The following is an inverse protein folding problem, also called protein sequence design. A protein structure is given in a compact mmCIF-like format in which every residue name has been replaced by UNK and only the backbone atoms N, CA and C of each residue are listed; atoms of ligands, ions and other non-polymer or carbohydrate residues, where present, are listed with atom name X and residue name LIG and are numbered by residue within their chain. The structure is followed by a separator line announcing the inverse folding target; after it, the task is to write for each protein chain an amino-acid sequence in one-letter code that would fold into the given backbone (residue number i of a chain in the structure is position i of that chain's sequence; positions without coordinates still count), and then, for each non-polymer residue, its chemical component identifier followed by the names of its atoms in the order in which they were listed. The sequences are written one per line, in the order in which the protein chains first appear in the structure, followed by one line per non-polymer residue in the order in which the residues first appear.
data_IF_842398122107
#
_entry.id   IF_842398122107
#
_cell.length_a   1.000
_cell.length_b   1.000
_cell.length_c   1.000
_cell.angle_alpha   90.00
_cell.angle_beta   90.00
_cell.angle_gamma   90.00
#
_symmetry.space_group_name_H-M   'P 1'
#
loop_
_entity.id
_entity.type
_entity.pdbx_description
1 polymer ?
#
# COMPACT_ATOMS: atom_id res chain seq x y z
N UNK A 1 3.88 -7.55 27.51
CA UNK A 1 3.38 -8.17 26.09
C UNK A 1 2.26 -7.22 25.60
N UNK A 2 2.27 -7.48 23.99
CA UNK A 2 0.78 -6.66 23.93
C UNK A 2 -0.05 -6.78 23.70
N UNK A 3 -1.29 -6.60 23.72
CA UNK A 3 -2.31 -6.82 24.00
C UNK A 3 -3.07 -7.27 22.84
N UNK A 4 -4.22 -7.90 22.91
CA UNK A 4 -4.65 -8.68 21.37
C UNK A 4 -4.55 -7.46 20.24
N UNK A 5 -4.59 -6.26 20.20
CA UNK A 5 -4.29 -5.38 19.04
C UNK A 5 -2.97 -4.96 18.88
N UNK A 6 -2.08 -5.85 19.66
CA UNK A 6 -0.45 -5.73 19.26
C UNK A 6 -0.49 -4.29 19.78
N UNK A 7 1.04 -3.91 19.74
CA UNK A 7 2.26 -2.97 19.71
C UNK A 7 1.80 -2.29 17.99
N UNK A 8 1.32 -1.00 18.42
CA UNK A 8 1.34 -0.11 17.35
C UNK A 8 2.67 0.75 17.38
N UNK A 9 3.39 0.92 16.42
CA UNK A 9 4.84 2.05 15.62
C UNK A 9 3.66 2.94 15.06
N UNK A 10 3.53 4.33 15.22
CA UNK A 10 3.08 5.15 14.95
C UNK A 10 4.06 6.20 13.83
N UNK A 11 3.94 7.29 13.00
CA UNK A 11 4.37 7.95 12.35
C UNK A 11 3.65 9.13 12.17
N UNK A 12 3.27 10.34 12.42
CA UNK A 12 2.17 11.28 12.05
C UNK A 12 2.52 12.31 11.04
N UNK A 13 2.09 13.15 10.11
CA UNK A 13 2.77 14.46 9.96
C UNK A 13 1.53 14.43 8.51
N UNK A 14 2.27 16.00 8.14
CA UNK A 14 1.19 16.73 6.80
C UNK A 14 2.31 16.34 5.85
N UNK A 15 1.59 16.52 4.59
CA UNK A 15 0.27 16.97 4.23
C UNK A 15 0.28 15.82 2.80
N UNK A 16 -0.76 15.01 2.48
CA UNK A 16 -1.01 14.68 0.82
C UNK A 16 -1.10 15.84 -0.28
N UNK A 17 -0.78 15.47 -1.55
CA UNK A 17 -0.80 16.34 -2.42
C UNK A 17 -2.53 17.06 -2.39
N UNK A 18 -2.37 18.15 -2.97
CA UNK A 18 -3.62 19.24 -3.01
C UNK A 18 -4.65 18.54 -3.96
N UNK A 19 -3.65 17.97 -4.64
CA UNK A 19 -5.22 17.78 -6.23
C UNK A 19 -5.27 16.29 -5.97
N UNK A 20 -5.60 15.65 -4.65
CA UNK A 20 -6.39 13.84 -4.53
C UNK A 20 -7.63 13.51 -5.32
N UNK A 21 -7.51 13.11 -6.03
CA UNK A 21 -8.95 12.19 -6.83
C UNK A 21 -9.61 11.51 -6.24
N UNK A 22 -9.07 10.30 -5.43
CA UNK A 22 -9.72 9.44 -4.80
C UNK A 22 -9.96 9.68 -3.35
N UNK A 23 -9.56 10.59 -2.80
CA UNK A 23 -9.84 11.23 -1.66
C UNK A 23 -9.76 12.57 -1.07
N UNK A 24 -9.59 12.56 0.63
CA UNK A 24 -9.21 14.20 0.95
C UNK A 24 -8.26 14.71 0.43
N UNK A 25 -8.07 15.96 -0.34
CA UNK A 25 -6.69 16.65 -0.48
C UNK A 25 -6.67 17.22 1.01
N UNK A 26 -5.35 17.71 0.51
CA UNK A 26 -4.60 18.19 1.60
C UNK A 26 -4.33 17.04 3.19
N UNK A 27 -4.78 16.55 3.02
CA UNK A 27 -5.57 15.54 5.01
C UNK A 27 -3.73 15.39 5.21
N UNK A 28 -3.39 15.29 7.01
CA UNK A 28 -2.43 14.59 6.90
C UNK A 28 -2.11 13.31 6.49
N UNK A 29 -1.48 12.73 7.48
CA UNK A 29 -1.16 10.94 7.23
C UNK A 29 -0.60 10.61 8.48
N UNK A 30 -1.00 9.49 8.71
CA UNK A 30 -0.40 8.57 9.95
C UNK A 30 -0.19 6.65 9.31
N UNK A 31 1.04 7.23 8.84
CA UNK A 31 1.98 5.43 9.14
C UNK A 31 2.20 4.51 10.25
N UNK A 32 1.88 3.46 9.64
CA UNK A 32 1.77 2.45 11.12
C UNK A 32 2.38 1.09 11.39
N UNK A 33 3.35 0.70 12.10
CA UNK A 33 3.52 -0.95 11.54
C UNK A 33 3.07 -1.65 13.21
N UNK A 34 2.53 -2.60 13.08
CA UNK A 34 1.91 -3.40 14.37
C UNK A 34 2.66 -4.64 14.52
N UNK A 35 3.11 -4.90 15.34
CA UNK A 35 3.69 -5.69 16.13
C UNK A 35 3.11 -7.06 17.22
N UNK A 36 2.77 -8.04 17.03
CA UNK A 36 1.47 -9.23 17.74
C UNK A 36 2.29 -10.11 18.92
N UNK A 37 1.31 -10.32 19.66
CA UNK A 37 2.47 -11.52 20.44
C UNK A 37 2.18 -12.86 19.69
N UNK A 38 3.48 -13.66 19.72
CA UNK A 38 3.68 -14.78 19.50
C UNK A 38 3.35 -16.08 20.43
N UNK A 39 2.46 -16.96 20.52
CA UNK A 39 2.43 -18.13 21.20
C UNK A 39 3.33 -19.23 20.62
N UNK A 40 4.76 -19.44 21.59
CA UNK A 40 5.37 -20.88 21.08
C UNK A 40 4.91 -21.83 21.27
N UNK A 41 5.85 -23.28 20.51
CA UNK A 41 5.28 -24.82 21.28
C UNK A 41 5.32 -25.05 22.57
N UNK A 42 5.49 -24.29 23.43
CA UNK A 42 5.60 -24.54 24.75
C UNK A 42 4.35 -23.63 25.45
N UNK A 43 3.78 -23.00 24.51
CA UNK A 43 2.78 -22.10 24.94
C UNK A 43 3.48 -21.28 26.21
N UNK A 44 4.75 -20.16 25.39
CA UNK A 44 4.95 -19.07 25.95
C UNK A 44 4.60 -18.20 25.04
N UNK A 45 3.98 -16.90 25.58
CA UNK A 45 3.62 -15.77 24.62
C UNK A 45 4.60 -15.18 24.87
N UNK A 46 5.28 -14.52 23.56
CA UNK A 46 6.43 -13.37 22.88
C UNK A 46 6.18 -12.19 22.45
N UNK A 47 6.68 -10.97 22.66
CA UNK A 47 8.55 -11.28 23.96
C UNK A 47 8.14 -11.21 25.08
N UNK A 48 9.24 -12.09 25.77
CA UNK A 48 9.03 -12.32 27.12
C UNK A 48 10.70 -11.64 27.45
N UNK A 49 10.81 -10.68 28.25
CA UNK A 49 12.55 -10.46 28.71
C UNK A 49 13.05 -10.44 27.76
N UNK A 50 13.32 -9.32 27.27
CA UNK A 50 14.63 -9.03 26.08
C UNK A 50 14.84 -9.92 25.13
N UNK A 51 13.40 -10.98 24.71
CA UNK A 51 13.53 -11.80 23.77
C UNK A 51 12.83 -10.98 22.51
N UNK A 52 13.99 -11.02 21.34
CA UNK A 52 13.15 -10.57 20.53
C UNK A 52 12.46 -11.76 19.51
N UNK A 53 11.52 -11.78 18.99
CA UNK A 53 11.11 -12.91 18.24
C UNK A 53 10.60 -13.36 16.75
N UNK A 54 10.62 -11.78 16.42
CA UNK A 54 10.50 -11.43 15.20
C UNK A 54 10.75 -10.15 15.07
N UNK A 55 11.33 -10.00 13.29
CA UNK A 55 11.17 -8.09 12.82
C UNK A 55 10.01 -8.18 12.12
N UNK A 56 9.65 -7.10 11.28
CA UNK A 56 8.82 -6.85 10.48
C UNK A 56 8.77 -7.08 9.05
N UNK A 57 8.48 -7.46 8.25
CA UNK A 57 9.08 -7.35 6.70
C UNK A 57 9.47 -5.59 6.30
N UNK A 58 9.88 -6.28 5.70
CA UNK A 58 10.71 -4.54 4.98
C UNK A 58 10.70 -4.85 2.94
N UNK A 59 9.97 -3.67 3.04
CA UNK A 59 9.80 -3.12 1.47
C UNK A 59 11.24 -3.07 0.73
N UNK A 60 11.79 -3.64 -0.09
CA UNK A 60 12.79 -3.52 -1.05
C UNK A 60 13.15 -2.25 -2.20
N UNK A 61 11.59 -2.66 -3.46
CA UNK A 61 11.23 -1.77 -4.04
C UNK A 61 11.15 -0.09 -3.50
N UNK A 62 11.58 0.49 -4.81
CA UNK A 62 10.68 2.34 -4.34
C UNK A 62 9.78 2.42 -4.99
N UNK A 63 9.18 2.74 -4.27
CA UNK A 63 7.35 3.24 -5.37
C UNK A 63 7.61 3.44 -6.62
N UNK A 64 7.09 3.38 -7.90
CA UNK A 64 7.33 4.36 -8.62
C UNK A 64 5.39 5.11 -8.89
N UNK A 65 5.70 6.07 -8.58
CA UNK A 65 4.80 7.06 -8.15
C UNK A 65 3.91 7.75 -9.06
N UNK A 66 4.75 8.22 -10.73
CA UNK A 66 4.42 8.68 -11.87
C UNK A 66 4.04 7.93 -12.66
N UNK A 67 2.81 7.68 -12.94
CA UNK A 67 2.60 6.95 -14.23
C UNK A 67 1.91 7.49 -15.74
N UNK A 68 2.16 6.83 -16.42
CA UNK A 68 1.81 7.80 -18.08
C UNK A 68 0.12 6.86 -18.00
N UNK A 69 -0.62 7.52 -18.96
CA UNK A 69 -1.95 7.21 -19.04
C UNK A 69 -1.43 6.10 -20.51
N UNK A 70 -1.83 4.66 -20.48
CA UNK A 70 -1.06 3.92 -21.68
C UNK A 70 -2.06 4.49 -22.68
N UNK A 71 -1.29 4.41 -24.04
CA UNK A 71 -2.68 4.34 -25.44
C UNK A 71 -3.98 3.35 -25.09
N UNK A 72 -4.05 3.35 -23.88
CA UNK A 72 -5.60 2.41 -24.05
C UNK A 72 -6.85 2.19 -24.75
N UNK A 73 -6.78 2.32 -25.82
CA UNK A 73 -7.95 2.43 -26.25
C UNK A 73 -7.73 1.36 -27.55
N UNK A 74 -7.17 0.51 -27.25
CA UNK A 74 -6.93 -0.66 -28.46
C UNK A 74 -7.71 -1.54 -27.89
N UNK A 75 -9.02 -1.78 -28.29
CA UNK A 75 -10.20 -2.48 -27.54
C UNK A 75 -9.36 -4.50 -27.82
N UNK A 76 -8.17 -4.00 -28.75
CA UNK A 76 -7.83 -6.00 -29.35
C UNK A 76 -6.81 -5.87 -27.92
N UNK A 77 -6.17 -5.28 -27.40
CA UNK A 77 -4.94 -5.53 -26.09
C UNK A 77 -5.59 -6.26 -25.12
N UNK A 78 -4.85 -7.28 -24.71
CA UNK A 78 -5.35 -8.00 -23.34
C UNK A 78 -5.44 -6.95 -22.06
N UNK A 79 -6.58 -7.68 -21.57
CA UNK A 79 -7.25 -6.55 -20.70
C UNK A 79 -6.00 -6.52 -19.66
N UNK A 80 -4.98 -6.70 -19.35
CA UNK A 80 -3.74 -6.06 -18.68
C UNK A 80 -2.62 -5.54 -19.47
N UNK A 81 -2.62 -5.31 -20.62
CA UNK A 81 -1.57 -4.51 -21.57
C UNK A 81 -1.51 -2.97 -21.35
N UNK A 82 -2.39 -2.46 -21.05
CA UNK A 82 -2.42 -1.00 -20.94
C UNK A 82 -2.67 -0.71 -19.18
N UNK A 83 -1.82 -1.49 -18.59
CA UNK A 83 -1.07 -0.67 -17.27
C UNK A 83 0.15 -0.89 -17.24
N UNK A 84 0.22 -0.40 -15.57
CA UNK A 84 1.61 -0.56 -15.41
C UNK A 84 1.54 -1.88 -13.88
N UNK A 85 2.77 -2.62 -14.28
CA UNK A 85 2.55 -3.18 -12.74
C UNK A 85 3.58 -2.67 -11.70
N UNK A 86 3.71 -2.83 -10.58
CA UNK A 86 4.67 -3.03 -9.47
C UNK A 86 4.64 -4.34 -8.89
N UNK A 87 5.81 -4.38 -7.76
CA UNK A 87 5.85 -5.39 -7.10
C UNK A 87 6.37 -4.62 -5.77
N UNK A 88 5.11 -5.33 -4.78
CA UNK A 88 5.62 -4.50 -3.64
C UNK A 88 7.14 -5.29 -3.06
N UNK A 89 7.52 -6.30 -3.40
CA UNK A 89 8.97 -6.78 -2.97
C UNK A 89 9.26 -6.89 -1.49
N UNK A 90 8.13 -7.38 -0.72
CA UNK A 90 8.53 -6.92 0.66
C UNK A 90 9.14 -8.50 0.81
N UNK A 91 10.04 -8.69 2.02
CA UNK A 91 10.96 -9.46 2.41
C UNK A 91 11.02 -9.54 3.99
N UNK A 92 10.76 -10.61 4.17
CA UNK A 92 10.98 -11.23 5.70
C UNK A 92 11.93 -11.78 6.16
N UNK A 93 12.91 -11.27 7.63
CA UNK A 93 14.05 -11.70 7.65
C UNK A 93 14.10 -12.91 8.22
N UNK A 94 13.50 -13.40 8.95
CA UNK A 94 12.87 -14.60 9.38
C UNK A 94 12.25 -15.43 8.37
N UNK A 95 11.79 -15.16 7.38
CA UNK A 95 11.54 -16.21 6.31
C UNK A 95 10.10 -16.64 6.87
N UNK A 96 9.06 -15.83 7.41
CA UNK A 96 8.09 -15.92 7.74
C UNK A 96 7.16 -15.94 6.61
N UNK A 97 5.82 -16.61 6.35
CA UNK A 97 5.04 -15.89 5.46
C UNK A 97 4.23 -14.61 5.29
N UNK A 98 4.11 -14.12 4.22
CA UNK A 98 4.03 -12.64 4.18
C UNK A 98 2.57 -12.90 3.03
N UNK A 99 1.32 -12.09 3.07
CA UNK A 99 0.26 -12.25 2.88
C UNK A 99 0.22 -10.44 2.00
N UNK A 100 -0.62 -9.97 1.02
CA UNK A 100 -0.71 -8.33 0.82
C UNK A 100 -2.27 -8.67 0.85
N UNK A 101 -2.63 -7.30 1.28
CA UNK A 101 -4.08 -6.77 1.07
C UNK A 101 -3.71 -5.50 1.56
N UNK A 102 -5.55 -4.76 0.60
CA UNK A 102 -5.26 -3.60 0.50
C UNK A 102 -5.35 -2.68 1.80
N UNK A 103 -4.46 -2.03 2.54
CA UNK A 103 -4.44 -1.66 4.16
C UNK A 103 -5.36 0.09 3.71
N UNK A 104 -5.50 0.69 5.02
CA UNK A 104 -6.69 1.46 5.23
C UNK A 104 -6.17 2.93 5.50
N UNK A 105 -5.66 3.59 4.23
CA UNK A 105 -4.64 4.88 4.66
C UNK A 105 -5.25 5.72 6.16
N UNK A 106 -4.47 6.17 6.93
CA UNK A 106 -4.87 6.69 7.81
C UNK A 106 -4.86 8.28 7.71
N UNK A 107 -5.48 9.28 8.01
CA UNK A 107 -5.41 10.89 8.23
C UNK A 107 -4.51 11.12 9.82
N UNK A 108 -4.07 11.93 9.50
CA UNK A 108 -3.45 12.38 10.86
C UNK A 108 -4.88 13.67 11.88
N UNK A 109 -6.10 13.32 11.74
CA UNK A 109 -7.02 13.69 12.37
C UNK A 109 -7.14 12.34 13.71
N UNK A 110 -7.43 12.86 14.94
CA UNK A 110 -7.53 12.49 16.02
C UNK A 110 -6.06 11.55 16.62
N UNK A 111 -4.87 11.93 15.45
CA UNK A 111 -3.76 11.27 16.01
C UNK A 111 -3.60 11.84 17.98
N UNK A 112 -3.03 10.99 18.38
CA UNK A 112 -2.47 11.43 19.90
C UNK A 112 -1.55 10.23 19.72
N UNK A 113 -0.27 10.69 20.40
CA UNK A 113 1.29 9.36 20.48
C UNK A 113 1.26 8.82 21.66
N UNK A 114 0.21 9.04 22.62
CA UNK A 114 -0.29 8.10 23.93
C UNK A 114 -1.44 7.44 23.37
N UNK A 115 -2.46 7.54 22.60
CA UNK A 115 -3.18 6.58 22.22
C UNK A 115 -3.74 7.07 20.62
N UNK A 116 -2.41 6.75 19.75
CA UNK A 116 -2.89 6.29 18.54
C UNK A 116 -3.56 6.18 17.73
N UNK A 117 -5.16 6.76 17.61
CA UNK A 117 -6.67 6.14 17.22
C UNK A 117 -6.90 7.18 15.71
N UNK A 118 -5.85 7.81 14.94
CA UNK A 118 -6.21 8.02 13.92
C UNK A 118 -7.09 7.62 13.00
N UNK A 119 -7.92 8.58 12.04
CA UNK A 119 -9.43 8.57 11.14
C UNK A 119 -8.92 7.53 10.23
N UNK A 120 -9.29 6.99 9.76
CA UNK A 120 -9.59 6.74 8.29
C UNK A 120 -9.62 7.98 7.40
N UNK A 121 -8.75 7.90 5.95
CA UNK A 121 -8.94 8.67 4.97
C UNK A 121 -10.35 8.36 4.87
N UNK A 122 -10.92 9.30 4.26
CA UNK A 122 -12.09 9.03 3.51
C UNK A 122 -11.88 8.80 2.21
N UNK A 123 -12.64 7.91 1.37
CA UNK A 123 -12.81 7.92 -0.45
C UNK A 123 -14.05 8.94 -0.73
N UNK A 124 -13.55 9.28 -1.91
CA UNK A 124 -14.93 9.46 -2.97
C UNK A 124 -15.40 8.83 -3.99
N UNK A 125 -16.66 8.76 -3.88
CA UNK A 125 -17.09 7.79 -4.58
C UNK A 125 -16.67 7.78 -5.77
N UNK A 126 -16.60 7.01 -6.64
CA UNK A 126 -16.50 5.75 -6.64
C UNK A 126 -15.90 4.67 -6.23
N UNK A 127 -14.05 5.43 -5.62
CA UNK A 127 -13.82 5.14 -5.13
C UNK A 127 -13.24 4.23 -3.58
N UNK A 128 -12.65 3.57 -3.02
CA UNK A 128 -12.69 3.34 -1.87
C UNK A 128 -10.89 2.76 -1.37
N UNK A 129 -11.04 1.92 -0.14
CA UNK A 129 -9.75 1.54 0.37
C UNK A 129 -9.10 -0.03 -0.30
N UNK A 130 -10.42 -0.47 -0.92
CA UNK A 130 -9.98 -1.56 -1.55
C UNK A 130 -10.08 -1.33 -3.11
N UNK A 131 -10.49 -0.61 -3.51
CA UNK A 131 -10.77 0.10 -4.92
C UNK A 131 -10.55 1.32 -5.32
N UNK A 132 -8.54 1.62 -4.78
CA UNK A 132 -8.56 2.85 -4.41
C UNK A 132 -8.24 3.93 -6.03
N UNK A 133 -8.00 2.84 -6.70
CA UNK A 133 -8.29 3.30 -8.55
C UNK A 133 -9.26 2.55 -9.49
N UNK A 134 -9.74 2.75 -10.14
CA UNK A 134 -10.80 1.91 -10.74
C UNK A 134 -10.10 0.89 -11.56
N UNK A 135 -10.87 -0.66 -11.00
CA UNK A 135 -10.02 -1.73 -11.83
C UNK A 135 -8.65 -2.32 -11.47
N UNK A 136 -7.82 -1.43 -10.15
CA UNK A 136 -6.82 -1.83 -9.71
C UNK A 136 -7.00 -3.23 -9.23
N UNK A 137 -5.85 -3.85 -9.24
CA UNK A 137 -5.54 -5.24 -8.47
C UNK A 137 -4.72 -5.55 -7.72
N UNK A 138 -4.26 -6.09 -6.85
CA UNK A 138 -3.23 -6.26 -5.54
C UNK A 138 -3.43 -8.05 -5.74
N UNK A 139 -2.28 -8.97 -5.97
CA UNK A 139 -1.84 -10.13 -6.08
C UNK A 139 -1.68 -10.79 -4.29
N UNK A 140 -2.40 -11.30 -3.53
CA UNK A 140 -2.41 -11.41 -2.30
C UNK A 140 -0.79 -11.72 -2.05
N UNK A 141 -0.55 -12.77 -2.59
CA UNK A 141 0.76 -13.86 -2.44
C UNK A 141 1.88 -13.38 -2.74
N UNK A 142 1.97 -12.47 -3.90
CA UNK A 142 2.90 -11.82 -4.30
C UNK A 142 3.44 -10.23 -4.56
N UNK A 143 2.27 -9.67 -3.99
CA UNK A 143 2.12 -7.71 -3.63
C UNK A 143 2.42 -7.48 -5.07
N UNK A 144 2.32 -8.23 -6.48
CA UNK A 144 2.09 -7.36 -7.78
C UNK A 144 0.85 -6.82 -7.53
N UNK A 145 0.91 -5.25 -7.98
CA UNK A 145 -0.20 -4.61 -8.06
C UNK A 145 -0.26 -4.17 -9.85
N UNK A 146 -1.42 -4.09 -10.15
CA UNK A 146 -1.59 -3.96 -11.39
C UNK A 146 -2.62 -2.33 -11.34
N UNK A 147 -1.87 -1.35 -11.85
CA UNK A 147 -2.05 0.06 -12.37
C UNK A 147 -3.16 -0.16 -13.53
N UNK A 148 -4.33 0.50 -13.25
CA UNK A 148 -4.89 0.28 -15.12
C UNK A 148 -4.45 1.88 -15.17
N UNK A 149 -3.94 2.36 -16.85
CA UNK A 149 -3.04 3.64 -16.62
C UNK A 149 -4.53 3.90 -17.46
N UNK A 150 -5.95 3.93 -17.43
CA UNK A 150 -6.73 4.12 -17.83
C UNK A 150 -7.72 5.69 -17.74
N UNK A 151 -7.18 6.43 -16.66
CA UNK A 151 -7.65 7.94 -16.30
C UNK A 151 -6.60 8.48 -15.42
N UNK A 152 -6.44 9.91 -15.54
CA UNK A 152 -5.46 11.03 -15.32
C UNK A 152 -5.98 11.20 -13.42
N UNK A 153 -5.09 11.57 -12.70
CA UNK A 153 -5.29 11.90 -11.62
C UNK A 153 -3.98 11.29 -10.74
N UNK A 154 -4.52 11.99 -9.23
CA UNK A 154 -3.56 12.08 -8.30
C UNK A 154 -4.29 11.18 -6.76
N UNK A 155 -3.96 9.65 -7.04
CA UNK A 155 -4.53 8.59 -6.58
C UNK A 155 -3.86 8.38 -5.18
N UNK A 156 -4.31 8.09 -4.17
CA UNK A 156 -4.21 7.43 -2.94
C UNK A 156 -4.19 5.95 -2.40
N UNK A 157 -3.07 5.54 -2.42
CA UNK A 157 -3.07 3.73 -2.48
C UNK A 157 -2.08 3.61 -1.44
N UNK A 158 -3.19 2.26 -0.57
CA UNK A 158 -2.52 1.74 0.74
C UNK A 158 -2.48 0.67 0.43
N UNK A 159 -0.82 -0.38 0.98
CA UNK A 159 -0.66 -1.81 0.99
C UNK A 159 -0.29 -2.39 2.08
N UNK A 160 -0.97 -3.47 2.59
CA UNK A 160 -0.35 -3.82 4.17
C UNK A 160 -0.08 -5.57 3.86
N UNK A 161 0.96 -5.15 4.15
CA UNK A 161 1.84 -6.44 4.21
C UNK A 161 1.54 -7.55 5.74
N UNK A 162 1.45 -8.72 5.53
CA UNK A 162 0.73 -9.21 7.21
C UNK A 162 2.10 -10.32 7.05
N UNK A 163 2.73 -10.54 8.28
CA UNK A 163 3.36 -11.33 8.49
C UNK A 163 3.50 -12.50 9.35
N UNK A 164 3.20 -14.20 8.51
CA UNK A 164 2.79 -15.16 9.91
C UNK A 164 3.95 -16.20 10.17
N UNK A 165 4.16 -16.45 11.39
CA UNK A 165 5.12 -17.27 11.73
C UNK A 165 3.96 -18.69 12.19
N UNK A 166 4.09 -19.81 11.61
CA UNK A 166 3.70 -20.82 12.21
C UNK A 166 2.19 -20.73 12.18
N UNK A 167 1.82 -19.91 11.09
CA UNK A 167 0.26 -19.61 11.14
C UNK A 167 -0.18 -18.20 11.84
N UNK A 168 0.46 -18.30 12.84
CA UNK A 168 0.29 -16.70 13.85
C UNK A 168 0.62 -14.94 13.22
N UNK A 169 -0.16 -14.54 13.13
CA UNK A 169 -0.03 -13.51 12.77
C UNK A 169 0.88 -12.59 13.82
N UNK A 170 2.03 -12.23 13.72
CA UNK A 170 3.00 -11.93 14.28
C UNK A 170 3.26 -10.16 13.83
N UNK A 171 3.34 -9.75 12.60
CA UNK A 171 3.25 -8.06 12.09
C UNK A 171 2.63 -7.79 11.30
N UNK A 172 2.60 -6.51 11.04
CA UNK A 172 1.89 -5.19 9.86
C UNK A 172 2.29 -4.35 9.93
N UNK A 173 2.63 -4.85 8.40
CA UNK A 173 3.36 -2.96 8.24
C UNK A 173 2.36 -2.74 6.80
N UNK A 174 2.70 -1.15 6.76
CA UNK A 174 1.61 -0.62 5.79
C UNK A 174 2.51 0.44 5.06
N UNK A 175 2.24 0.43 3.92
CA UNK A 175 3.02 1.18 2.22
C UNK A 175 1.59 2.34 2.09
N UNK A 176 1.96 3.61 2.15
CA UNK A 176 1.26 4.60 1.29
C UNK A 176 1.81 4.85 0.54
N UNK A 177 0.97 4.59 -0.68
CA UNK A 177 1.88 5.32 -1.99
C UNK A 177 0.91 6.44 -2.86
N UNK A 178 1.17 7.74 -3.23
CA UNK A 178 0.37 8.41 -4.04
C UNK A 178 0.92 8.47 -5.36
N UNK A 179 0.45 7.43 -6.41
CA UNK A 179 0.12 7.77 -7.49
C UNK A 179 -0.07 8.59 -8.31
N UNK A 180 0.53 9.20 -9.13
CA UNK A 180 -0.07 10.33 -10.38
C UNK A 180 0.07 9.57 -11.41
N UNK A 181 -1.29 10.03 -12.38
CA UNK A 181 -1.41 9.24 -13.73
C UNK A 181 -1.55 10.57 -14.51
N UNK A 182 -0.26 10.44 -15.68
CA UNK A 182 -0.55 12.30 -16.48
C UNK A 182 -1.17 11.50 -17.57
N UNK A 183 -1.37 12.53 -18.38
CA UNK A 183 -0.91 12.06 -20.11
C UNK A 183 0.07 11.71 -20.92
N UNK A 184 -0.14 11.03 -21.52
CA UNK A 184 1.61 10.25 -22.66
C UNK A 184 2.32 11.82 -22.75
N UNK A 185 3.44 11.69 -22.59
CA UNK A 185 4.39 12.55 -22.84
C UNK A 185 4.44 12.71 -24.60
N UNK A 186 4.00 11.69 -25.42
CA UNK A 186 4.14 11.60 -26.75
C UNK A 186 3.02 12.76 -27.41
N UNK A 187 3.08 13.69 -27.43
CA UNK A 187 2.51 14.66 -28.12
C UNK A 187 3.09 15.60 -29.20
N UNK A 188 4.07 15.10 -29.41
CA UNK A 188 4.78 15.86 -30.74
C UNK A 188 4.53 15.57 -32.02
N UNK A 189 3.06 15.85 -32.65
CA UNK A 189 2.75 15.34 -34.24
C UNK A 189 3.60 14.19 -34.33
N UNK A 190 3.91 13.80 -34.14
CA UNK A 190 4.38 12.48 -34.63
C UNK A 190 3.66 11.26 -34.72
N UNK A 191 3.81 10.22 -35.58
CA UNK A 191 2.28 9.40 -35.59
C UNK A 191 2.44 8.38 -34.66
N UNK A 192 1.41 8.06 -34.37
CA UNK A 192 1.12 6.86 -33.04
C UNK A 192 1.87 5.76 -33.05
N UNK A 193 2.75 5.46 -34.20
CA UNK A 193 3.79 4.64 -34.16
C UNK A 193 5.05 4.72 -33.83
N UNK A 194 5.24 5.95 -33.72
CA UNK A 194 6.85 6.40 -32.78
C UNK A 194 7.04 6.53 -31.33
N UNK A 195 5.50 6.68 -30.82
CA UNK A 195 5.82 5.98 -29.04
C UNK A 195 5.88 4.84 -28.45
N UNK A 196 6.10 3.55 -29.24
CA UNK A 196 6.12 2.42 -28.87
C UNK A 196 7.73 2.07 -28.73
N UNK A 197 8.47 2.66 -28.36
CA UNK A 197 9.83 2.22 -27.59
C UNK A 197 9.34 1.16 -26.07
#
# INVERSE_FOLDING_TARGET
NPDANGWHFTWSSCCRNSNITNGLADAGFTLRAVMYSYTDSLGQVLPSNDQCHDSSPKFYEIPRTILEVGNGNDPSAPAFSNGFTYSHNAFDEEKDSISYTWGIPLSNVGYDYLTPNSTALPFSAPYSYTNPINNIFLNSTTGRTWYPANQQGNFVTCTKVSAFKCGQLVSEIYREIQVVIIPPTCNIGLNANECNV
#
